data_IF_415277256190
#
_entry.id   IF_415277256190
#
_cell.length_a   1.000
_cell.length_b   1.000
_cell.length_c   1.000
_cell.angle_alpha   90.00
_cell.angle_beta   90.00
_cell.angle_gamma   90.00
#
_symmetry.space_group_name_H-M   'P 1'
#
loop_
_entity.id
_entity.type
_entity.pdbx_description
1 polymer ?
#
# COMPACT_ATOMS: atom_id res chain seq x y z
N UNK A 1 31.28 -12.39 -10.17
CA UNK A 1 29.75 -13.42 -9.22
C UNK A 1 29.76 -14.55 -9.40
N UNK A 2 29.64 -15.66 -10.36
CA UNK A 2 29.89 -17.03 -10.39
C UNK A 2 30.60 -17.44 -9.25
N UNK A 3 32.07 -17.12 -8.89
CA UNK A 3 32.66 -17.49 -7.50
C UNK A 3 31.99 -17.45 -6.53
N UNK A 4 31.04 -16.25 -6.39
CA UNK A 4 30.45 -16.21 -5.03
C UNK A 4 29.23 -16.99 -4.72
N UNK A 5 28.53 -17.44 -5.83
CA UNK A 5 27.65 -18.42 -6.15
C UNK A 5 28.25 -19.71 -5.63
N UNK A 6 29.13 -20.18 -6.30
CA UNK A 6 30.28 -21.38 -6.04
C UNK A 6 30.28 -21.60 -4.73
N UNK A 7 30.63 -20.17 -3.85
CA UNK A 7 30.89 -20.34 -2.29
C UNK A 7 29.45 -20.54 -1.80
N UNK A 8 28.61 -20.20 -2.06
CA UNK A 8 27.32 -20.45 -1.55
C UNK A 8 26.67 -21.76 -1.34
N UNK A 9 26.62 -22.22 -2.69
CA UNK A 9 26.61 -23.63 -2.80
C UNK A 9 27.41 -24.27 -2.13
N UNK A 10 28.58 -24.45 -1.95
CA UNK A 10 29.59 -25.42 -1.12
C UNK A 10 29.13 -25.15 0.40
N UNK A 11 28.57 -23.88 0.71
CA UNK A 11 28.55 -23.91 2.15
C UNK A 11 26.97 -24.04 2.37
N UNK A 12 25.76 -23.79 1.66
CA UNK A 12 24.23 -23.70 1.61
C UNK A 12 23.53 -24.70 1.41
N UNK A 13 24.32 -25.58 0.05
CA UNK A 13 23.88 -26.60 -1.38
C UNK A 13 22.76 -27.39 -0.78
N UNK A 14 23.26 -28.08 0.68
CA UNK A 14 22.28 -28.98 1.29
C UNK A 14 21.33 -28.68 2.51
N UNK A 15 21.45 -27.50 2.79
CA UNK A 15 19.99 -26.88 3.29
C UNK A 15 19.13 -26.15 1.84
N UNK A 16 19.58 -25.38 1.06
CA UNK A 16 18.64 -25.29 -0.17
C UNK A 16 18.25 -25.91 -0.96
N UNK A 17 18.42 -27.61 -1.14
CA UNK A 17 17.84 -28.31 -1.00
C UNK A 17 16.80 -29.30 -0.28
N UNK A 18 16.81 -28.99 0.85
CA UNK A 18 16.16 -29.47 1.51
C UNK A 18 14.34 -29.00 1.87
N UNK A 19 14.15 -28.00 1.73
CA UNK A 19 13.28 -27.12 2.44
C UNK A 19 12.95 -26.04 1.36
N UNK A 20 11.64 -25.93 1.09
CA UNK A 20 11.37 -24.30 0.07
C UNK A 20 11.55 -23.45 1.05
N UNK A 21 12.03 -22.33 1.19
CA UNK A 21 12.83 -20.56 1.53
C UNK A 21 11.53 -19.77 1.41
N UNK A 22 11.30 -18.95 2.42
CA UNK A 22 10.39 -18.00 2.18
C UNK A 22 11.02 -16.71 1.82
N UNK A 23 10.43 -15.63 1.61
CA UNK A 23 11.49 -14.38 1.10
C UNK A 23 12.35 -13.73 2.61
N UNK A 24 11.73 -14.16 3.56
CA UNK A 24 12.35 -13.92 5.20
C UNK A 24 13.77 -14.42 5.39
N UNK A 25 13.37 -16.20 5.08
CA UNK A 25 14.46 -16.62 5.32
C UNK A 25 15.72 -16.82 4.42
N UNK A 26 15.57 -16.73 2.71
CA UNK A 26 16.58 -15.89 2.21
C UNK A 26 17.04 -14.82 2.24
N UNK A 27 16.55 -13.67 2.53
CA UNK A 27 17.06 -12.42 2.85
C UNK A 27 18.35 -12.79 4.39
N UNK A 28 17.60 -13.43 5.43
CA UNK A 28 18.83 -13.57 6.27
C UNK A 28 19.52 -14.43 5.91
N UNK A 29 19.55 -15.71 5.08
CA UNK A 29 20.78 -16.46 4.43
C UNK A 29 21.43 -15.24 3.93
N UNK A 30 21.06 -14.81 2.86
CA UNK A 30 21.69 -13.41 1.97
C UNK A 30 22.77 -12.50 3.14
N UNK A 31 22.10 -11.91 4.11
CA UNK A 31 22.66 -10.96 4.95
C UNK A 31 23.85 -12.03 5.47
N UNK A 32 23.46 -13.52 6.10
CA UNK A 32 24.95 -13.97 6.38
C UNK A 32 25.60 -14.50 5.81
N UNK A 33 25.35 -14.73 4.68
CA UNK A 33 26.56 -14.85 3.34
C UNK A 33 27.37 -13.56 2.92
N UNK A 34 26.81 -12.42 3.40
CA UNK A 34 27.22 -11.53 2.78
C UNK A 34 26.65 -11.17 1.31
N UNK A 35 26.00 -11.85 0.43
CA UNK A 35 25.87 -11.69 -1.11
C UNK A 35 24.38 -10.88 -1.29
N UNK A 36 24.60 -10.64 -2.71
CA UNK A 36 23.46 -9.95 -2.80
C UNK A 36 22.16 -10.66 -3.10
N UNK A 37 20.83 -10.58 -2.76
CA UNK A 37 19.89 -11.79 -2.41
C UNK A 37 19.44 -12.12 -3.78
N UNK A 38 19.86 -11.90 -5.13
CA UNK A 38 19.55 -12.33 -6.26
C UNK A 38 20.48 -13.54 -6.72
N UNK A 39 21.73 -13.20 -6.35
CA UNK A 39 22.81 -14.20 -5.70
C UNK A 39 22.11 -15.35 -5.05
N UNK A 40 21.65 -15.71 -4.18
CA UNK A 40 21.43 -16.45 -3.39
C UNK A 40 20.19 -16.99 -4.15
N UNK A 41 19.03 -16.87 -4.76
CA UNK A 41 17.93 -16.73 -5.15
C UNK A 41 18.31 -17.38 -6.42
N UNK A 42 19.54 -16.97 -7.50
CA UNK A 42 19.94 -18.22 -8.51
C UNK A 42 20.57 -19.28 -7.71
N UNK A 43 21.69 -19.12 -6.70
CA UNK A 43 22.32 -20.29 -5.92
C UNK A 43 21.12 -21.67 -5.64
N UNK A 44 19.98 -21.12 -4.71
CA UNK A 44 18.62 -21.98 -4.61
C UNK A 44 18.40 -22.97 -6.09
N UNK A 45 17.79 -21.58 -7.19
CA UNK A 45 17.72 -22.18 -8.36
C UNK A 45 18.39 -23.26 -9.02
N UNK A 46 20.09 -22.97 -8.79
CA UNK A 46 21.00 -24.08 -9.56
C UNK A 46 20.53 -25.58 -8.42
N UNK A 47 20.61 -25.07 -7.19
CA UNK A 47 20.41 -26.20 -6.76
C UNK A 47 19.51 -27.20 -6.46
N UNK A 48 17.96 -26.31 -6.82
CA UNK A 48 17.01 -27.41 -6.65
C UNK A 48 16.58 -27.89 -8.16
N UNK A 49 17.07 -27.14 -9.19
CA UNK A 49 17.14 -27.66 -10.83
C UNK A 49 17.96 -28.40 -10.92
N UNK A 50 19.01 -28.56 -10.45
CA UNK A 50 20.42 -29.41 -10.76
C UNK A 50 20.83 -28.99 -12.22
N UNK A 51 21.58 -27.78 -12.46
CA UNK A 51 21.47 -26.50 -13.65
C UNK A 51 22.44 -25.99 -13.29
N UNK A 52 23.20 -25.39 -14.16
CA UNK A 52 24.44 -24.81 -14.27
C UNK A 52 24.20 -23.57 -13.83
N UNK A 53 25.15 -22.75 -13.64
CA UNK A 53 24.87 -21.36 -13.98
C UNK A 53 24.33 -20.65 -15.08
N UNK A 54 24.97 -21.10 -16.06
CA UNK A 54 24.56 -20.62 -17.27
C UNK A 54 22.91 -20.89 -17.78
N UNK A 55 22.58 -22.46 -17.05
CA UNK A 55 21.65 -22.53 -17.38
C UNK A 55 20.13 -21.93 -17.06
N UNK A 56 20.80 -21.69 -15.38
CA UNK A 56 19.77 -21.06 -14.85
C UNK A 56 19.30 -19.48 -15.41
N UNK A 57 20.39 -18.99 -16.12
CA UNK A 57 20.32 -18.17 -16.46
C UNK A 57 19.59 -17.67 -17.87
N UNK A 58 19.65 -18.67 -18.89
CA UNK A 58 19.20 -19.12 -20.00
C UNK A 58 17.42 -19.10 -19.45
N UNK A 59 17.03 -19.94 -18.98
CA UNK A 59 16.29 -20.67 -17.99
C UNK A 59 15.47 -19.15 -18.03
N UNK A 60 15.89 -18.18 -17.18
CA UNK A 60 15.20 -17.16 -16.33
C UNK A 60 14.72 -16.23 -17.82
N UNK A 61 15.77 -15.95 -18.75
CA UNK A 61 15.26 -15.28 -20.19
C UNK A 61 14.07 -15.73 -20.77
N UNK A 62 14.52 -17.22 -21.30
CA UNK A 62 13.30 -18.47 -21.57
C UNK A 62 12.00 -17.75 -20.67
N UNK A 63 11.36 -17.61 -19.65
CA UNK A 63 10.54 -17.30 -18.96
C UNK A 63 9.87 -16.05 -19.42
N UNK A 64 10.76 -15.30 -19.78
CA UNK A 64 10.01 -14.02 -20.53
C UNK A 64 9.94 -13.66 -22.09
N UNK A 65 10.42 -14.96 -22.83
CA UNK A 65 10.79 -15.05 -24.01
C UNK A 65 9.23 -14.78 -24.91
N UNK A 66 7.62 -15.13 -24.42
CA UNK A 66 6.62 -14.96 -24.91
C UNK A 66 6.41 -13.16 -24.68
N UNK A 67 6.14 -12.78 -23.36
CA UNK A 67 6.22 -11.44 -23.33
C UNK A 67 6.90 -10.28 -23.71
N UNK A 68 8.26 -10.58 -24.07
CA UNK A 68 9.06 -9.42 -25.12
C UNK A 68 8.86 -10.01 -26.40
N UNK A 69 8.00 -10.81 -27.09
CA UNK A 69 7.61 -10.65 -28.21
C UNK A 69 5.93 -10.14 -28.33
N UNK A 70 5.29 -10.35 -27.19
CA UNK A 70 4.04 -9.73 -26.88
C UNK A 70 4.43 -8.05 -27.29
N UNK A 71 5.26 -7.40 -26.43
CA UNK A 71 5.98 -6.18 -26.52
C UNK A 71 6.34 -5.88 -27.56
N UNK A 72 7.10 -6.25 -28.25
CA UNK A 72 7.51 -5.88 -29.99
C UNK A 72 6.35 -5.57 -30.51
N UNK A 73 5.07 -6.75 -30.42
CA UNK A 73 3.88 -6.32 -30.97
C UNK A 73 2.90 -5.11 -30.19
N UNK A 74 3.15 -4.90 -29.31
CA UNK A 74 2.66 -4.17 -28.76
C UNK A 74 3.25 -2.63 -28.79
N UNK A 75 4.16 -2.07 -29.00
CA UNK A 75 5.28 -1.23 -29.72
C UNK A 75 4.62 -0.90 -31.04
N UNK A 76 4.74 -1.94 -31.84
CA UNK A 76 4.18 -1.69 -33.52
C UNK A 76 2.72 -1.61 -33.77
N UNK A 77 2.05 -2.46 -34.06
CA UNK A 77 0.94 -2.58 -34.39
C UNK A 77 0.02 -2.97 -33.49
N UNK A 78 -0.13 -3.98 -32.48
CA UNK A 78 -0.73 -4.68 -30.88
C UNK A 78 -1.78 -3.00 -31.03
N UNK A 79 -3.37 -3.48 -30.64
CA UNK A 79 -4.37 -3.39 -30.36
C UNK A 79 -4.85 -3.36 -29.68
N UNK A 80 -5.08 -3.03 -28.42
CA UNK A 80 -5.88 -3.74 -27.29
C UNK A 80 -7.29 -2.82 -27.21
N UNK A 81 -8.45 -3.88 -26.64
CA UNK A 81 -9.79 -3.26 -26.91
C UNK A 81 -9.97 -2.20 -25.53
N UNK A 82 -9.27 -2.83 -24.73
CA UNK A 82 -9.23 -1.68 -23.27
C UNK A 82 -8.39 -0.64 -23.60
N UNK A 83 -6.93 -0.70 -23.85
CA UNK A 83 -5.96 0.05 -23.97
C UNK A 83 -5.43 1.42 -25.87
N UNK A 84 -6.15 0.50 -26.31
CA UNK A 84 -6.36 1.40 -27.72
C UNK A 84 -4.70 0.54 -27.79
N UNK A 85 -3.85 1.91 -28.43
CA UNK A 85 -2.71 2.23 -29.16
C UNK A 85 -1.95 2.38 -27.87
N UNK A 86 -2.10 2.67 -26.72
CA UNK A 86 -1.13 3.47 -25.68
C UNK A 86 -0.11 3.52 -25.97
N UNK A 87 0.59 2.17 -26.33
CA UNK A 87 2.11 2.20 -25.97
C UNK A 87 2.92 2.44 -27.18
N UNK A 88 1.87 2.16 -28.51
CA UNK A 88 3.33 2.44 -29.92
C UNK A 88 2.51 4.27 -29.94
N UNK A 89 1.79 5.01 -29.37
CA UNK A 89 1.20 6.15 -29.03
C UNK A 89 3.07 6.97 -27.97
N UNK A 90 2.92 6.72 -26.87
CA UNK A 90 3.68 6.85 -26.36
C UNK A 90 5.36 6.71 -26.87
N UNK A 91 5.47 5.41 -27.31
CA UNK A 91 6.89 5.03 -28.43
C UNK A 91 7.23 6.21 -29.35
N UNK A 92 6.24 6.75 -30.20
CA UNK A 92 6.25 7.62 -31.02
C UNK A 92 6.90 9.03 -30.45
N UNK A 93 6.72 9.65 -28.74
CA UNK A 93 6.50 10.61 -28.55
C UNK A 93 7.80 10.68 -27.40
N UNK A 94 8.89 10.09 -28.41
CA UNK A 94 10.37 10.00 -26.80
C UNK A 94 10.70 11.49 -26.50
N UNK A 95 10.17 12.56 -27.14
CA UNK A 95 11.02 14.19 -26.53
C UNK A 95 10.04 14.38 -25.98
N UNK A 96 8.73 13.67 -25.67
CA UNK A 96 7.98 13.55 -24.34
C UNK A 96 7.60 13.05 -23.03
N UNK A 97 8.78 12.36 -22.49
CA UNK A 97 8.81 11.41 -21.50
C UNK A 97 7.65 11.66 -20.34
N UNK A 98 6.99 10.38 -20.45
CA UNK A 98 5.84 9.91 -18.76
C UNK A 98 6.69 10.73 -17.42
N UNK A 99 7.70 10.41 -17.62
CA UNK A 99 8.90 10.49 -16.18
C UNK A 99 10.76 10.58 -17.04
N UNK A 100 10.80 11.89 -16.35
CA UNK A 100 11.95 12.23 -16.82
C UNK A 100 13.51 11.49 -16.15
N UNK A 101 13.17 10.16 -15.29
CA UNK A 101 14.50 9.22 -15.35
C UNK A 101 13.96 8.29 -16.78
N UNK A 102 14.90 8.23 -17.38
CA UNK A 102 14.96 7.21 -18.77
C UNK A 102 14.40 5.78 -18.56
N UNK A 103 15.49 5.10 -17.52
CA UNK A 103 14.84 3.89 -16.96
C UNK A 103 13.41 3.79 -16.87
N UNK A 104 13.07 4.47 -15.86
CA UNK A 104 11.56 4.20 -15.15
C UNK A 104 10.47 4.59 -16.62
N UNK A 105 11.12 5.46 -17.21
CA UNK A 105 10.19 5.77 -18.30
C UNK A 105 9.77 4.67 -19.58
N UNK A 106 11.34 3.96 -19.67
CA UNK A 106 11.35 2.67 -20.97
C UNK A 106 10.18 1.52 -20.12
N UNK A 107 10.63 1.53 -19.18
CA UNK A 107 10.13 0.29 -18.20
C UNK A 107 8.58 0.70 -18.57
N UNK A 108 7.69 1.40 -18.12
CA UNK A 108 6.51 1.92 -18.17
C UNK A 108 6.03 1.79 -19.51
N UNK A 109 6.61 2.13 -20.34
CA UNK A 109 5.77 2.37 -21.47
C UNK A 109 6.29 1.01 -22.41
N UNK A 110 7.34 0.16 -21.94
CA UNK A 110 7.20 -1.30 -22.00
C UNK A 110 6.18 -2.49 -21.60
N UNK A 111 6.12 -1.91 -20.18
CA UNK A 111 4.94 -2.57 -19.43
C UNK A 111 3.96 -2.66 -20.31
N UNK A 112 3.04 -1.35 -20.51
CA UNK A 112 2.09 -1.10 -21.17
C UNK A 112 1.80 -1.78 -22.66
N UNK A 113 3.33 -1.89 -23.51
CA UNK A 113 3.65 -2.25 -24.36
C UNK A 113 3.18 -3.58 -24.47
N UNK A 114 4.29 -4.48 -23.67
CA UNK A 114 3.42 -6.06 -22.87
C UNK A 114 1.76 -6.10 -22.61
N UNK A 115 1.34 -5.64 -22.29
CA UNK A 115 0.07 -5.80 -21.66
C UNK A 115 -0.86 -5.84 -22.92
N UNK A 116 -0.71 -4.66 -23.84
CA UNK A 116 -0.90 -4.42 -25.34
C UNK A 116 -1.01 -5.72 -26.55
N UNK A 117 0.14 -5.33 -26.35
CA UNK A 117 0.61 -7.15 -27.16
C UNK A 117 -0.12 -8.26 -26.52
N UNK A 118 -0.26 -8.39 -25.23
CA UNK A 118 -0.90 -10.11 -24.30
C UNK A 118 -2.06 -9.80 -25.26
N UNK A 119 -2.74 -8.60 -24.64
CA UNK A 119 -4.09 -8.38 -25.41
C UNK A 119 -4.51 -9.14 -26.91
N UNK A 120 -3.51 -8.48 -27.58
CA UNK A 120 -3.47 -8.70 -29.17
C UNK A 120 -3.30 -10.19 -29.23
N UNK A 121 -1.94 -10.20 -28.99
CA UNK A 121 -2.11 -12.30 -29.55
C UNK A 121 -2.55 -12.87 -28.28
N UNK A 122 -3.46 -12.69 -27.60
CA UNK A 122 -4.15 -13.63 -26.69
C UNK A 122 -5.44 -13.81 -26.99
N UNK A 123 -5.76 -12.65 -27.55
CA UNK A 123 -7.24 -12.41 -27.93
C UNK A 123 -8.51 -12.24 -26.82
N UNK A 124 -7.59 -11.91 -25.41
CA UNK A 124 -8.41 -11.46 -24.30
C UNK A 124 -7.53 -10.77 -23.41
N UNK A 125 -8.10 -9.58 -22.58
CA UNK A 125 -7.42 -8.84 -21.57
C UNK A 125 -7.14 -9.60 -20.78
N UNK A 126 -5.54 -9.41 -19.70
CA UNK A 126 -5.12 -10.44 -19.02
C UNK A 126 -5.20 -11.73 -19.59
N UNK A 127 -4.30 -12.05 -20.17
CA UNK A 127 -4.24 -13.98 -20.59
C UNK A 127 -3.13 -14.15 -20.06
N UNK A 128 -3.16 -14.68 -18.74
CA UNK A 128 -2.56 -15.64 -18.06
C UNK A 128 -1.21 -15.00 -17.55
N UNK A 129 -0.43 -13.69 -18.14
CA UNK A 129 0.68 -13.24 -17.71
C UNK A 129 0.56 -11.75 -17.31
N UNK A 130 -0.71 -11.06 -16.86
CA UNK A 130 -0.61 -10.15 -16.23
C UNK A 130 0.27 -9.53 -15.03
N UNK A 131 1.03 -10.25 -14.83
CA UNK A 131 1.80 -10.02 -13.61
C UNK A 131 3.14 -9.85 -13.98
N UNK A 132 3.50 -10.77 -15.03
CA UNK A 132 4.85 -10.24 -15.70
C UNK A 132 4.72 -9.06 -16.36
N UNK A 133 3.72 -8.78 -16.75
CA UNK A 133 4.02 -7.45 -17.69
C UNK A 133 4.86 -6.23 -17.26
N UNK A 134 4.93 -5.96 -16.37
CA UNK A 134 5.66 -4.63 -15.19
C UNK A 134 7.09 -5.60 -15.46
N UNK A 135 7.39 -6.94 -15.51
CA UNK A 135 8.92 -7.72 -15.14
C UNK A 135 9.46 -7.44 -16.22
N UNK A 136 8.98 -7.66 -17.46
CA UNK A 136 9.15 -7.99 -18.92
C UNK A 136 9.43 -6.50 -19.58
N UNK A 137 8.70 -5.51 -18.96
CA UNK A 137 8.74 -4.15 -19.20
C UNK A 137 10.05 -3.52 -18.65
N UNK A 138 10.38 -3.77 -17.55
CA UNK A 138 11.77 -3.73 -16.58
C UNK A 138 12.93 -4.31 -17.32
N UNK A 139 12.65 -5.76 -17.64
CA UNK A 139 14.32 -6.32 -18.60
C UNK A 139 14.06 -5.59 -19.79
N UNK A 140 13.63 -4.78 -20.05
CA UNK A 140 13.55 -4.57 -21.61
C UNK A 140 14.41 -3.06 -21.76
N UNK A 141 14.11 -2.20 -20.79
CA UNK A 141 13.99 -1.09 -20.42
C UNK A 141 15.96 -1.62 -19.83
N UNK A 142 16.29 -2.39 -19.20
CA UNK A 142 17.56 -2.62 -18.43
C UNK A 142 18.44 -3.44 -19.76
N UNK A 143 18.01 -3.74 -20.09
CA UNK A 143 18.59 -4.21 -21.76
C UNK A 143 18.82 -2.34 -22.83
N UNK A 144 18.29 -1.81 -22.64
CA UNK A 144 18.57 -0.65 -23.63
C UNK A 144 18.74 -0.06 -22.87
N UNK A 145 19.15 0.32 -21.44
CA UNK A 145 19.94 1.18 -20.58
C UNK A 145 21.48 0.36 -20.50
N UNK A 146 21.93 -0.37 -21.06
CA UNK A 146 23.31 -0.83 -21.41
C UNK A 146 23.18 -1.91 -19.94
N UNK A 147 22.71 -2.24 -19.66
CA UNK A 147 23.08 -2.97 -18.12
C UNK A 147 23.45 -4.65 -18.83
N UNK A 148 24.21 -5.10 -18.27
CA UNK A 148 24.89 -6.33 -18.56
C UNK A 148 24.40 -7.89 -18.56
N UNK A 149 23.98 -8.52 -19.28
CA UNK A 149 23.37 -9.58 -19.53
C UNK A 149 23.02 -10.37 -18.39
N UNK A 150 24.04 -10.64 -17.57
CA UNK A 150 23.92 -11.16 -16.39
C UNK A 150 23.42 -10.70 -15.17
N UNK A 151 23.36 -8.84 -15.18
CA UNK A 151 22.78 -7.94 -14.69
C UNK A 151 21.12 -8.51 -14.71
N UNK A 152 21.04 -8.11 -15.77
CA UNK A 152 19.53 -8.29 -15.99
C UNK A 152 18.98 -9.47 -15.91
N UNK A 153 19.73 -11.05 -16.16
CA UNK A 153 19.64 -11.91 -15.75
C UNK A 153 19.05 -12.29 -14.13
N UNK A 154 20.00 -11.75 -13.30
CA UNK A 154 19.76 -11.67 -11.83
C UNK A 154 18.48 -10.80 -11.12
N UNK A 155 18.32 -9.61 -11.84
CA UNK A 155 16.76 -8.98 -11.75
C UNK A 155 15.69 -9.71 -12.40
N UNK A 156 16.09 -10.30 -13.37
CA UNK A 156 14.90 -11.04 -13.80
C UNK A 156 14.72 -12.42 -12.90
N UNK A 157 15.63 -13.39 -12.51
CA UNK A 157 15.32 -14.15 -11.38
C UNK A 157 15.17 -13.81 -9.95
N UNK A 158 15.48 -12.56 -9.56
CA UNK A 158 14.83 -11.96 -8.30
C UNK A 158 13.31 -11.11 -8.48
N UNK A 159 12.55 -11.08 -9.58
CA UNK A 159 11.42 -11.05 -10.22
C UNK A 159 10.63 -11.84 -9.92
N UNK A 160 11.49 -13.04 -10.68
CA UNK A 160 10.29 -14.52 -10.46
C UNK A 160 10.10 -14.84 -9.24
N UNK A 161 11.30 -14.98 -8.72
CA UNK A 161 11.26 -15.70 -7.16
C UNK A 161 10.32 -14.78 -6.38
N UNK A 162 10.04 -13.51 -6.42
CA UNK A 162 8.99 -12.30 -5.78
C UNK A 162 7.44 -13.18 -6.47
N UNK A 163 8.02 -12.61 -7.84
CA UNK A 163 6.27 -13.19 -7.84
C UNK A 163 5.60 -14.64 -7.86
N UNK A 164 6.66 -16.05 -7.98
CA UNK A 164 6.30 -17.15 -7.24
C UNK A 164 5.98 -17.41 -6.15
N UNK A 165 5.88 -16.45 -5.32
CA UNK A 165 5.78 -16.45 -3.73
C UNK A 165 4.19 -15.97 -3.73
N UNK A 166 3.77 -14.87 -4.70
CA UNK A 166 2.18 -14.50 -4.97
C UNK A 166 1.74 -15.51 -5.44
N UNK A 167 2.01 -16.12 -6.46
CA UNK A 167 1.43 -16.82 -7.17
C UNK A 167 1.25 -18.38 -6.26
N UNK A 168 1.65 -18.66 -5.97
CA UNK A 168 1.81 -20.07 -5.02
C UNK A 168 0.19 -19.74 -3.95
N UNK A 169 -0.17 -18.86 -3.22
CA UNK A 169 -1.17 -18.44 -2.66
C UNK A 169 -2.60 -17.73 -3.43
N UNK A 170 -2.22 -17.73 -5.02
CA UNK A 170 -3.60 -17.41 -5.42
C UNK A 170 -4.40 -18.55 -5.70
N UNK A 171 -5.36 -17.84 -5.09
CA UNK A 171 -6.85 -18.15 -4.77
C UNK A 171 -7.96 -17.77 -5.62
N UNK A 172 -7.53 -16.61 -6.14
CA UNK A 172 -9.14 -16.04 -6.94
C UNK A 172 -8.36 -15.69 -8.83
N UNK A 173 -8.96 -15.68 -9.69
CA UNK A 173 -8.85 -15.61 -10.94
C UNK A 173 -8.96 -13.81 -11.17
N UNK A 174 -8.05 -13.31 -11.45
CA UNK A 174 -7.78 -11.86 -12.45
C UNK A 174 -6.28 -11.33 -11.77
N UNK A 175 -6.03 -9.90 -12.34
CA UNK A 175 -5.17 -9.57 -12.07
C UNK A 175 -4.87 -8.41 -11.55
N UNK A 176 -5.46 -9.15 -10.11
CA UNK A 176 -5.31 -8.47 -9.11
C UNK A 176 -4.31 -7.82 -8.45
N UNK A 177 -3.66 -7.80 -7.37
CA UNK A 177 -2.88 -7.76 -6.34
C UNK A 177 -1.52 -8.50 -6.69
N UNK A 178 -1.21 -9.50 -7.97
CA UNK A 178 -0.18 -10.31 -8.47
C UNK A 178 -0.24 -9.48 -9.95
N UNK A 179 -0.65 -8.49 -10.73
CA UNK A 179 -0.50 -7.51 -11.30
C UNK A 179 -0.05 -6.43 -11.25
N UNK A 180 -0.16 -5.82 -9.95
CA UNK A 180 0.16 -3.89 -9.07
C UNK A 180 0.55 -4.42 -8.15
N UNK A 181 0.54 -5.73 -7.28
CA UNK A 181 1.15 -5.94 -5.47
C UNK A 181 2.55 -6.59 -6.11
N UNK A 182 1.99 -7.82 -6.91
CA UNK A 182 3.36 -8.65 -6.76
C UNK A 182 4.21 -7.98 -7.61
N UNK A 183 3.82 -7.23 -9.00
CA UNK A 183 4.59 -6.37 -9.96
C UNK A 183 5.36 -5.33 -8.80
N UNK A 184 4.79 -4.62 -8.47
CA UNK A 184 5.45 -3.74 -7.52
C UNK A 184 6.54 -3.65 -6.72
N UNK A 185 6.10 -5.08 -5.95
CA UNK A 185 7.44 -5.71 -4.78
C UNK A 185 8.46 -6.33 -5.89
N UNK A 186 8.15 -7.02 -7.02
CA UNK A 186 8.94 -7.85 -7.87
C UNK A 186 10.05 -6.46 -8.46
N UNK A 187 9.33 -5.62 -9.17
CA UNK A 187 10.12 -4.39 -9.26
C UNK A 187 10.91 -3.39 -8.22
N UNK A 188 10.60 -3.40 -7.31
CA UNK A 188 10.80 -2.68 -5.58
C UNK A 188 12.47 -3.66 -5.71
N UNK A 189 11.98 -5.17 -5.65
CA UNK A 189 13.38 -6.07 -5.15
C UNK A 189 14.40 -5.76 -6.26
N UNK A 190 13.88 -5.90 -7.10
CA UNK A 190 15.28 -5.95 -8.59
C UNK A 190 15.98 -4.72 -8.65
N UNK A 191 15.09 -3.56 -8.62
CA UNK A 191 15.69 -1.98 -8.57
C UNK A 191 16.56 -1.91 -7.06
N UNK A 192 16.36 -2.88 -6.30
CA UNK A 192 16.80 -2.28 -4.55
C UNK A 192 18.49 -3.19 -4.85
N UNK A 193 17.97 -4.13 -5.02
CA UNK A 193 19.30 -5.54 -5.20
C UNK A 193 20.08 -4.88 -6.87
N UNK A 194 19.73 -4.61 -7.71
CA UNK A 194 20.78 -3.60 -8.84
C UNK A 194 21.40 -2.68 -8.31
N UNK A 195 20.75 -1.99 -7.37
CA UNK A 195 21.40 -0.60 -7.53
C UNK A 195 22.55 -1.12 -6.24
N UNK A 196 22.94 -2.24 -5.80
CA UNK A 196 23.90 -2.05 -4.72
C UNK A 196 23.14 -2.09 -3.48
N UNK A 197 21.67 -2.13 -3.36
CA UNK A 197 20.90 -2.18 -1.46
C UNK A 197 21.42 -3.42 -1.27
N UNK A 198 20.98 -3.93 -0.22
CA UNK A 198 21.55 -4.62 0.82
C UNK A 198 20.16 -5.59 1.23
N UNK A 199 19.95 -6.98 1.04
CA UNK A 199 19.21 -8.02 1.49
C UNK A 199 17.82 -7.37 2.18
N UNK A 200 18.50 -7.04 3.53
CA UNK A 200 17.28 -6.57 4.59
C UNK A 200 16.76 -5.04 3.60
N UNK A 201 17.56 -4.13 3.11
CA UNK A 201 16.64 -3.14 1.50
C UNK A 201 16.01 -4.15 1.03
N UNK A 202 16.69 -4.90 0.29
CA UNK A 202 15.25 -5.37 -0.62
C UNK A 202 13.94 -5.94 -0.18
N UNK A 203 14.01 -6.36 1.00
CA UNK A 203 13.15 -6.51 2.39
C UNK A 203 12.38 -5.46 2.33
N UNK A 204 12.71 -4.54 2.74
CA UNK A 204 12.05 -2.70 3.31
C UNK A 204 11.76 -2.49 1.92
N UNK A 205 12.23 -2.64 1.00
CA UNK A 205 11.55 -2.08 -0.63
C UNK A 205 10.25 -2.69 -0.91
N UNK A 206 10.76 -4.03 -1.24
CA UNK A 206 9.11 -4.97 -1.05
C UNK A 206 7.86 -4.96 0.22
N UNK A 207 8.44 -4.51 1.28
CA UNK A 207 7.00 -3.76 2.38
C UNK A 207 6.52 -3.07 1.49
N UNK A 208 7.30 -1.80 1.40
CA UNK A 208 6.78 -0.09 0.95
C UNK A 208 6.10 -0.19 -0.27
N UNK A 209 6.58 -1.52 -1.03
CA UNK A 209 5.72 -1.76 -2.54
C UNK A 209 4.64 -2.28 -2.53
N UNK A 210 4.01 -3.42 -1.04
CA UNK A 210 3.12 -3.81 -0.63
C UNK A 210 2.25 -2.77 -0.39
N UNK A 211 2.58 -2.08 0.36
CA UNK A 211 1.84 -1.02 0.95
C UNK A 211 1.09 -0.31 0.36
N UNK A 212 0.76 0.36 -0.26
CA UNK A 212 -0.57 1.12 -1.32
C UNK A 212 -1.14 0.19 -2.07
N UNK A 213 -0.89 -1.38 -2.28
CA UNK A 213 -1.21 -2.23 -3.47
C UNK A 213 -2.06 -2.80 -2.67
N UNK A 214 -2.39 -3.39 -1.29
CA UNK A 214 -2.66 -4.18 -0.61
C UNK A 214 -3.73 -4.87 -0.84
N UNK A 215 -4.94 -3.83 -0.57
CA UNK A 215 -6.20 -3.26 -1.06
C UNK A 215 -6.77 -2.91 -2.42
N UNK A 216 -6.11 -3.56 -3.24
CA UNK A 216 -6.64 -2.92 -4.81
C UNK A 216 -6.39 -4.19 -5.21
N UNK A 217 -8.01 -4.50 -5.28
CA UNK A 217 -8.28 -5.81 -6.74
C UNK A 217 -8.00 -5.00 -7.93
N UNK A 218 -8.34 -5.60 -9.07
CA UNK A 218 -8.66 -4.76 -10.38
C UNK A 218 -9.72 -5.60 -10.81
N UNK A 219 -11.00 -4.76 -10.17
CA UNK A 219 -12.30 -4.92 -10.47
C UNK A 219 -12.74 -3.86 -11.48
N UNK A 220 -13.97 -3.74 -12.10
CA UNK A 220 -14.14 -5.08 -12.44
C UNK A 220 -13.44 -5.77 -14.05
N UNK A 221 -12.65 -6.38 -13.49
CA UNK A 221 -11.72 -7.24 -14.37
C UNK A 221 -11.93 -6.67 -15.69
N UNK A 222 -10.91 -5.06 -15.92
CA UNK A 222 -10.24 -4.52 -17.10
C UNK A 222 -11.71 -4.08 -17.70
N UNK A 223 -12.77 -4.40 -17.53
CA UNK A 223 -13.78 -3.48 -18.26
C UNK A 223 -13.86 -2.38 -17.98
N UNK A 224 -13.04 -1.49 -17.41
CA UNK A 224 -13.01 -0.17 -17.33
C UNK A 224 -11.93 0.36 -17.76
N UNK A 225 -12.10 1.27 -18.66
CA UNK A 225 -10.93 2.14 -19.59
C UNK A 225 -10.04 2.31 -18.37
N UNK A 226 -8.77 2.22 -18.95
CA UNK A 226 -7.70 2.70 -17.72
C UNK A 226 -7.24 2.26 -16.99
N UNK A 227 -7.97 1.45 -16.26
CA UNK A 227 -7.38 0.56 -14.94
C UNK A 227 -5.90 -0.11 -15.18
N UNK A 228 -6.18 -0.43 -16.40
CA UNK A 228 -4.82 -1.74 -16.50
C UNK A 228 -3.58 -0.75 -16.98
N UNK A 229 -4.28 0.38 -17.93
CA UNK A 229 -2.97 1.20 -17.72
C UNK A 229 -1.85 2.04 -16.46
N UNK A 230 -2.75 2.18 -15.62
CA UNK A 230 -2.48 2.91 -14.56
C UNK A 230 -2.05 1.43 -13.44
N UNK A 231 -2.61 0.68 -13.24
CA UNK A 231 -2.43 -0.18 -12.17
C UNK A 231 -1.13 -1.02 -12.53
N UNK A 232 -1.09 -1.47 -14.09
CA UNK A 232 0.14 -2.43 -14.24
C UNK A 232 1.59 -1.51 -14.68
N UNK A 233 0.97 -0.43 -15.43
CA UNK A 233 2.23 0.71 -15.26
C UNK A 233 2.63 1.00 -14.00
N UNK A 234 1.76 1.54 -13.16
CA UNK A 234 2.21 1.98 -12.09
C UNK A 234 2.53 1.48 -11.13
N UNK A 235 2.67 -0.51 -11.06
CA UNK A 235 3.84 -1.14 -10.33
C UNK A 235 5.45 -0.95 -10.54
N UNK A 236 5.96 -0.21 -11.37
CA UNK A 236 7.22 0.19 -11.94
C UNK A 236 7.39 1.29 -11.25
N UNK A 237 6.29 2.31 -11.26
CA UNK A 237 6.42 3.45 -10.56
C UNK A 237 6.72 3.26 -8.53
N UNK A 238 5.62 2.72 -8.28
CA UNK A 238 5.65 2.85 -6.46
C UNK A 238 6.84 1.34 -6.62
N UNK A 239 7.63 0.49 -7.24
CA UNK A 239 8.66 -0.10 -7.05
C UNK A 239 9.77 0.62 -6.91
N UNK A 240 9.65 1.91 -8.10
CA UNK A 240 11.19 2.67 -7.78
C UNK A 240 11.07 3.33 -6.71
N UNK A 241 9.81 4.53 -6.88
CA UNK A 241 9.61 4.37 -5.30
C UNK A 241 10.51 4.03 -4.28
N UNK A 242 9.66 2.81 -3.83
CA UNK A 242 10.22 1.45 -2.87
C UNK A 242 11.66 1.75 -2.76
N UNK A 243 12.24 1.28 -3.69
CA UNK A 243 13.64 1.23 -3.95
C UNK A 243 14.61 2.44 -3.22
N UNK A 244 13.86 3.68 -4.15
CA UNK A 244 15.05 5.33 -3.87
C UNK A 244 14.68 5.34 -2.37
N UNK A 245 13.19 4.95 -2.16
CA UNK A 245 12.96 5.91 -0.10
C UNK A 245 14.23 4.74 0.38
N UNK A 246 14.27 3.21 0.60
CA UNK A 246 15.15 2.66 1.58
C UNK A 246 16.83 2.32 1.11
N UNK A 247 17.08 3.26 -0.05
CA UNK A 247 18.50 3.02 -0.39
C UNK A 247 18.80 4.98 0.25
N UNK A 248 18.39 5.81 -0.14
CA UNK A 248 18.30 7.00 0.12
C UNK A 248 17.82 7.91 1.61
N UNK A 249 16.99 6.99 2.36
CA UNK A 249 16.49 7.44 3.80
C UNK A 249 17.05 6.45 4.66
N UNK A 250 17.21 7.04 6.11
CA UNK A 250 16.22 6.25 7.03
C UNK A 250 14.81 5.58 7.55
N UNK A 251 14.28 5.69 6.83
CA UNK A 251 12.76 5.28 6.71
C UNK A 251 12.57 3.74 7.23
N UNK A 252 11.96 3.86 8.99
CA UNK A 252 12.09 3.10 9.62
C UNK A 252 10.81 2.12 8.91
N UNK A 253 11.29 0.88 8.69
CA UNK A 253 10.33 -0.17 8.06
C UNK A 253 10.50 -1.84 8.74
N UNK A 254 10.02 -1.71 9.92
CA UNK A 254 9.88 -2.89 10.82
C UNK A 254 8.94 -4.23 10.34
N UNK A 255 8.22 -4.40 9.89
CA UNK A 255 7.34 -5.37 9.74
C UNK A 255 8.08 -5.91 8.83
N UNK A 256 7.71 -7.29 9.21
CA UNK A 256 9.06 -8.34 8.26
C UNK A 256 8.10 -8.61 7.12
N UNK A 257 8.91 -8.90 5.79
CA UNK A 257 8.43 -9.02 4.53
C UNK A 257 7.57 -10.41 3.90
N UNK A 258 7.50 -11.41 5.23
CA UNK A 258 6.39 -12.60 4.92
C UNK A 258 5.35 -12.33 5.58
N UNK A 259 5.43 -11.47 6.74
CA UNK A 259 4.20 -11.15 7.38
C UNK A 259 3.29 -9.84 6.73
N UNK A 260 3.87 -8.78 5.73
CA UNK A 260 3.41 -8.45 4.97
C UNK A 260 2.92 -8.51 3.60
N UNK A 261 3.80 -9.60 3.07
CA UNK A 261 2.93 -10.71 1.71
C UNK A 261 1.90 -11.66 2.79
N UNK A 262 1.92 -12.27 3.52
CA UNK A 262 0.59 -13.12 4.24
C UNK A 262 -0.62 -12.13 4.41
N UNK A 263 -0.18 -11.25 5.13
CA UNK A 263 -1.30 -10.09 4.85
C UNK A 263 -2.05 -9.90 3.88
N UNK A 264 -1.35 -9.56 2.70
CA UNK A 264 -1.45 -8.72 1.50
C UNK A 264 -2.97 -9.96 0.76
N UNK A 265 -2.24 -11.27 0.87
CA UNK A 265 -2.74 -12.50 0.01
C UNK A 265 -4.02 -12.78 0.78
N UNK A 266 -4.01 -12.42 2.69
CA UNK A 266 -5.35 -12.69 2.84
C UNK A 266 -6.26 -11.52 2.68
N UNK A 267 -6.05 -10.61 2.93
CA UNK A 267 -6.99 -9.02 2.63
C UNK A 267 -7.42 -9.22 1.22
N UNK A 268 -6.23 -10.04 -0.08
CA UNK A 268 -7.07 -9.84 -1.29
C UNK A 268 -8.04 -10.79 -1.26
N UNK A 269 -8.26 -11.91 -1.00
CA UNK A 269 -9.22 -12.54 -0.72
C UNK A 269 -10.53 -12.50 -0.09
N UNK A 270 -10.14 -11.56 0.93
CA UNK A 270 -11.65 -11.07 1.90
C UNK A 270 -11.94 -10.01 0.78
N UNK A 271 -11.18 -8.97 0.31
CA UNK A 271 -11.68 -7.58 -0.24
C UNK A 271 -12.12 -7.49 -1.02
N UNK A 272 -12.04 -8.88 -2.37
CA UNK A 272 -12.21 -9.02 -3.30
C UNK A 272 -13.56 -9.21 -4.19
N UNK A 273 -14.50 -10.06 -3.45
CA UNK A 273 -15.88 -9.87 -3.48
C UNK A 273 -16.97 -8.65 -2.73
N UNK A 274 -15.99 -8.52 -2.07
CA UNK A 274 -17.08 -7.07 -1.70
C UNK A 274 -16.77 -5.60 -2.71
N UNK A 275 -15.29 -5.13 -3.04
CA UNK A 275 -15.07 -4.67 -4.13
C UNK A 275 -16.05 -4.32 -5.59
N UNK A 276 -15.85 -6.13 -5.64
CA UNK A 276 -16.77 -6.31 -6.86
C UNK A 276 -17.68 -6.00 -7.14
N UNK A 277 -18.61 -6.35 -5.94
CA UNK A 277 -19.90 -6.16 -5.90
C UNK A 277 -20.30 -4.41 -5.84
N UNK A 278 -19.69 -3.87 -5.54
CA UNK A 278 -20.05 -2.72 -5.50
C UNK A 278 -19.31 -1.92 -7.09
N UNK A 279 -18.25 -2.38 -7.74
CA UNK A 279 -17.62 -1.97 -8.76
C UNK A 279 -18.51 -2.00 -9.98
N UNK A 280 -19.34 -3.65 -9.82
CA UNK A 280 -20.15 -3.94 -11.06
C UNK A 280 -21.55 -3.21 -10.60
N UNK A 281 -22.36 -2.45 -9.43
CA UNK A 281 -23.28 -1.95 -8.88
C UNK A 281 -23.00 -0.30 -9.92
N UNK A 282 -22.26 0.27 -9.44
CA UNK A 282 -21.55 1.78 -10.01
C UNK A 282 -21.42 1.39 -12.04
N UNK A 283 -20.22 0.61 -12.07
CA UNK A 283 -19.71 1.20 -12.91
C UNK A 283 -20.22 -0.13 -14.89
N UNK A 284 -20.89 -1.41 -14.19
CA UNK A 284 -21.50 -2.35 -15.09
C UNK A 284 -21.89 -1.62 -16.70
N UNK A 285 -22.56 -0.87 -16.20
CA UNK A 285 -23.51 -0.53 -17.79
C UNK A 285 -22.49 0.84 -18.30
N UNK A 286 -21.62 1.16 -17.83
CA UNK A 286 -20.46 1.90 -18.11
C UNK A 286 -19.24 0.97 -19.25
N UNK A 287 -19.25 -0.63 -18.93
CA UNK A 287 -18.24 -1.60 -19.29
C UNK A 287 -18.67 -0.99 -21.01
N UNK A 288 -17.32 -1.11 -21.57
CA UNK A 288 -17.24 -0.76 -22.97
C UNK A 288 -17.59 -1.98 -23.78
N UNK A 289 -18.32 -1.44 -24.76
CA UNK A 289 -19.56 -2.09 -25.98
C UNK A 289 -18.32 -2.47 -27.11
N UNK A 290 -18.90 -3.47 -27.61
CA UNK A 290 -18.78 -3.87 -29.38
C UNK A 290 -19.24 -3.34 -30.21
N UNK A 291 -19.45 -2.53 -31.11
CA UNK A 291 -20.41 -1.90 -32.13
C UNK A 291 -21.17 -3.35 -32.95
N UNK A 292 -19.97 -4.47 -32.72
CA UNK A 292 -20.09 -5.50 -33.96
C UNK A 292 -21.14 -6.83 -33.49
N UNK A 293 -21.52 -6.50 -31.73
CA UNK A 293 -22.22 -7.53 -30.65
C UNK A 293 -23.59 -6.68 -30.74
N UNK A 294 -23.72 -5.56 -30.62
CA UNK A 294 -24.66 -4.80 -30.07
C UNK A 294 -25.86 -5.09 -30.97
N UNK A 295 -25.63 -5.48 -32.05
CA UNK A 295 -27.28 -5.65 -32.57
C UNK A 295 -27.88 -6.59 -32.68
N UNK A 296 -27.38 -7.69 -32.29
CA UNK A 296 -27.19 -9.07 -31.41
C UNK A 296 -27.73 -9.32 -29.97
N UNK A 297 -27.90 -7.98 -29.51
CA UNK A 297 -28.48 -7.60 -28.00
C UNK A 297 -29.76 -7.50 -28.22
N UNK A 298 -30.58 -7.96 -27.20
CA UNK A 298 -32.28 -7.66 -27.57
C UNK A 298 -32.14 -6.21 -26.87
N UNK A 299 -33.36 -5.49 -27.52
CA UNK A 299 -33.18 -3.94 -28.02
C UNK A 299 -33.86 -3.35 -26.29
N UNK A 300 -34.53 -4.02 -25.38
CA UNK A 300 -34.77 -3.93 -24.24
C UNK A 300 -34.21 -4.08 -23.31
N UNK A 301 -32.96 -5.06 -23.45
CA UNK A 301 -31.59 -5.07 -23.03
C UNK A 301 -31.18 -3.80 -23.03
N UNK A 302 -30.44 -3.60 -24.40
CA UNK A 302 -29.20 -1.80 -24.88
C UNK A 302 -30.43 -0.72 -23.94
N UNK A 303 -31.87 -0.92 -23.97
CA UNK A 303 -32.11 -0.14 -23.40
C UNK A 303 -32.57 0.22 -22.08
N UNK A 304 -32.77 -0.62 -21.26
CA UNK A 304 -32.56 -1.06 -19.60
C UNK A 304 -30.89 -0.89 -19.38
N UNK A 305 -29.76 -1.08 -20.28
CA UNK A 305 -28.73 -0.72 -19.84
C UNK A 305 -28.26 0.83 -19.35
N UNK A 306 -28.96 1.74 -20.83
CA UNK A 306 -29.06 3.28 -20.96
C UNK A 306 -29.57 3.69 -19.41
N UNK A 307 -31.04 2.97 -19.58
CA UNK A 307 -31.58 3.90 -18.27
C UNK A 307 -30.81 3.74 -17.51
N UNK A 308 -30.31 2.35 -16.75
CA UNK A 308 -29.65 2.22 -15.81
C UNK A 308 -28.19 3.12 -15.39
N UNK A 309 -27.52 2.92 -16.56
CA UNK A 309 -26.52 4.13 -16.53
C UNK A 309 -26.97 5.22 -16.45
N UNK A 310 -27.93 6.17 -16.79
CA UNK A 310 -28.84 7.58 -15.98
C UNK A 310 -29.04 7.63 -14.40
N UNK A 311 -29.96 6.08 -14.33
CA UNK A 311 -29.95 6.00 -13.19
C UNK A 311 -29.23 6.34 -11.94
N UNK A 312 -27.86 5.20 -12.04
CA UNK A 312 -26.76 5.80 -11.17
C UNK A 312 -25.73 7.00 -11.27
N UNK A 313 -26.08 7.32 -12.28
CA UNK A 313 -25.24 8.97 -12.13
C UNK A 313 -25.90 10.03 -11.86
N UNK A 314 -27.35 9.76 -11.71
CA UNK A 314 -28.90 10.52 -10.81
C UNK A 314 -27.87 10.31 -8.98
N UNK A 315 -28.67 9.38 -9.26
CA UNK A 315 -27.93 8.75 -7.71
C UNK A 315 -26.74 8.81 -7.12
N UNK A 316 -25.33 9.04 -7.84
CA UNK A 316 -24.59 9.14 -7.94
C UNK A 316 -23.71 10.74 -7.07
N UNK A 317 -24.92 11.74 -8.15
CA UNK A 317 -24.90 13.30 -7.46
C UNK A 317 -25.43 13.66 -6.39
N UNK A 318 -26.70 12.77 -6.22
CA UNK A 318 -27.55 13.24 -4.96
C UNK A 318 -26.46 12.67 -3.90
N UNK A 319 -25.78 11.50 -3.82
CA UNK A 319 -25.37 11.46 -2.95
C UNK A 319 -24.20 12.05 -2.61
N UNK A 320 -23.10 12.84 -3.45
CA UNK A 320 -22.27 13.36 -4.27
C UNK A 320 -22.59 15.22 -2.80
N UNK A 321 -23.81 15.26 -3.39
CA UNK A 321 -24.52 16.12 -2.73
C UNK A 321 -24.69 16.22 -1.63
N UNK A 322 -25.36 15.30 -0.97
CA UNK A 322 -25.69 14.96 0.53
C UNK A 322 -24.15 15.08 1.47
N UNK A 323 -23.34 14.50 0.67
CA UNK A 323 -21.83 14.65 1.43
C UNK A 323 -20.95 16.11 1.30
N UNK A 324 -21.47 16.50 0.47
CA UNK A 324 -20.90 17.96 0.48
C UNK A 324 -21.82 18.98 1.33
N UNK A 325 -23.02 18.83 1.66
CA UNK A 325 -23.99 19.73 2.34
C UNK A 325 -23.21 19.82 3.41
N UNK A 326 -22.56 18.58 4.10
CA UNK A 326 -21.61 18.74 5.71
C UNK A 326 -20.09 19.54 5.21
N UNK A 327 -20.27 19.95 4.06
CA UNK A 327 -18.36 20.32 3.54
C UNK A 327 -17.79 21.58 4.14
N UNK A 328 -16.97 21.45 4.81
CA UNK A 328 -16.19 23.06 5.05
C UNK A 328 -16.31 23.63 3.26
N UNK A 329 -15.99 25.09 3.72
CA UNK A 329 -16.16 26.30 2.67
C UNK A 329 -14.44 25.63 2.31
N UNK A 330 -14.46 26.18 0.95
CA UNK A 330 -13.32 25.62 0.45
C UNK A 330 -11.75 26.84 0.96
N UNK A 331 -11.57 27.21 1.65
CA UNK A 331 -10.83 28.43 1.66
C UNK A 331 -10.73 28.01 3.24
N UNK A 332 -11.54 26.70 4.19
CA UNK A 332 -10.94 26.35 5.19
C UNK A 332 -11.54 25.32 5.34
N UNK A 333 -11.63 24.41 4.35
CA UNK A 333 -11.62 22.60 4.05
C UNK A 333 -10.78 22.13 5.15
N UNK A 334 -9.80 22.27 5.78
CA UNK A 334 -8.79 21.81 6.77
C UNK A 334 -9.40 22.37 8.73
N UNK A 335 -10.21 22.98 8.01
CA UNK A 335 -10.54 24.06 9.57
C UNK A 335 -9.58 25.08 9.79
N UNK A 336 -10.03 25.62 11.35
CA UNK A 336 -8.95 26.63 11.74
C UNK A 336 -8.22 26.01 12.43
N UNK A 337 -7.98 24.84 13.10
CA UNK A 337 -7.01 24.10 13.80
C UNK A 337 -6.41 22.80 13.19
N UNK A 338 -5.23 22.63 12.56
CA UNK A 338 -4.50 22.00 11.90
C UNK A 338 -4.50 20.99 13.22
N UNK A 339 -5.55 20.09 13.16
CA UNK A 339 -5.11 19.13 14.26
C UNK A 339 -4.26 17.28 13.29
N UNK A 340 -3.20 17.49 13.75
CA UNK A 340 -2.67 16.22 12.84
C UNK A 340 -3.75 14.89 12.80
N UNK A 341 -3.61 14.98 10.83
CA UNK A 341 -3.73 13.31 11.17
C UNK A 341 -5.31 13.00 10.56
N UNK A 342 -5.64 12.49 10.18
CA UNK A 342 -6.94 11.95 9.20
C UNK A 342 -7.65 10.99 10.30
N UNK A 343 -7.29 10.34 11.02
CA UNK A 343 -8.10 9.02 11.55
C UNK A 343 -7.92 8.43 13.08
N UNK A 344 -6.78 7.92 13.74
CA UNK A 344 -6.44 7.61 14.82
C UNK A 344 -5.72 8.35 15.18
N UNK A 345 -5.18 9.32 14.49
CA UNK A 345 -3.94 10.44 14.75
C UNK A 345 -4.38 11.24 16.54
N UNK A 346 -3.19 11.93 16.73
CA UNK A 346 -3.02 12.18 17.80
C UNK A 346 -4.02 13.50 17.96
N UNK A 347 -4.70 13.81 17.42
CA UNK A 347 -5.68 15.23 17.58
C UNK A 347 -7.19 14.85 18.61
N UNK A 348 -7.59 13.52 18.39
CA UNK A 348 -8.97 13.76 18.59
C UNK A 348 -8.83 12.64 20.44
N UNK A 349 -7.57 11.94 21.16
CA UNK A 349 -7.07 11.16 21.93
C UNK A 349 -6.65 12.52 22.64
N UNK A 350 -6.01 13.63 22.43
CA UNK A 350 -5.22 14.82 23.08
C UNK A 350 -6.48 15.54 23.08
N UNK A 351 -7.57 15.81 22.43
CA UNK A 351 -8.52 16.52 22.92
C UNK A 351 -9.19 16.05 23.75
N UNK A 352 -9.36 14.93 23.71
CA UNK A 352 -10.30 14.18 25.11
C UNK A 352 -9.47 14.26 26.29
N UNK A 353 -8.48 13.98 26.36
CA UNK A 353 -7.62 14.77 27.25
C UNK A 353 -7.27 15.77 27.80
N UNK A 354 -7.19 17.39 27.09
CA UNK A 354 -7.82 18.40 27.41
C UNK A 354 -9.23 18.37 27.64
N UNK A 355 -10.21 17.92 27.40
CA UNK A 355 -11.30 18.47 27.70
C UNK A 355 -11.53 18.20 29.54
N UNK A 356 -10.93 16.63 29.76
CA UNK A 356 -10.85 16.26 30.93
C UNK A 356 -10.08 17.27 31.57
N UNK A 357 -8.92 17.79 31.42
CA UNK A 357 -7.88 18.14 32.30
C UNK A 357 -8.75 19.48 32.43
N UNK A 358 -9.70 20.21 31.69
CA UNK A 358 -10.36 21.51 31.72
C UNK A 358 -11.69 21.35 33.00
N UNK A 359 -11.95 20.18 33.13
CA UNK A 359 -13.24 19.72 34.39
C UNK A 359 -12.06 19.16 35.53
N UNK A 360 -11.23 19.43 35.69
CA UNK A 360 -10.50 18.98 36.94
C UNK A 360 -9.71 19.80 37.73
N UNK A 361 -9.60 20.16 39.05
CA UNK A 361 -9.35 21.18 39.96
C UNK A 361 -8.35 20.46 41.04
N UNK A 362 -6.79 21.41 41.62
CA UNK A 362 -6.35 20.73 42.47
C UNK A 362 -5.34 20.19 41.69
N UNK A 363 -3.96 19.33 42.57
CA UNK A 363 -2.81 19.00 41.62
C UNK A 363 -3.36 16.92 41.40
N UNK A 364 -3.02 16.93 40.16
CA UNK A 364 -3.23 15.45 40.06
C UNK A 364 -2.24 14.51 40.67
N UNK A 365 -3.03 13.37 40.87
CA UNK A 365 -2.27 12.85 41.32
C UNK A 365 -2.19 11.23 40.29
N UNK A 366 -3.21 10.60 40.19
CA UNK A 366 -2.88 9.76 38.62
C UNK A 366 -3.82 9.89 37.47
N UNK A 367 -3.46 9.34 36.63
CA UNK A 367 -3.78 9.55 35.03
C UNK A 367 -4.28 7.87 34.89
N UNK A 368 -5.18 7.19 34.42
CA UNK A 368 -5.82 6.17 33.77
C UNK A 368 -5.97 6.41 32.05
N UNK A 369 -5.53 5.65 31.53
CA UNK A 369 -5.35 5.72 29.69
C UNK A 369 -6.18 4.60 29.92
N UNK A 370 -7.36 4.12 28.98
CA UNK A 370 -7.91 2.78 28.54
C UNK A 370 -7.88 3.04 27.12
N UNK A 371 -7.56 2.19 26.51
CA UNK A 371 -7.47 2.36 24.75
C UNK A 371 -7.95 1.08 23.97
N UNK A 372 -8.66 1.28 23.00
CA UNK A 372 -9.05 -0.50 21.74
C UNK A 372 -7.44 -0.27 21.67
N UNK A 373 -7.45 -1.72 21.52
CA UNK A 373 -6.20 -2.67 20.78
C UNK A 373 -5.16 -1.61 19.36
N UNK A 374 -6.39 -0.73 18.51
CA UNK A 374 -5.64 -0.09 17.80
C UNK A 374 -5.05 1.14 18.36
N UNK A 375 -5.80 1.60 18.77
CA UNK A 375 -5.29 3.41 19.48
C UNK A 375 -4.47 2.94 20.67
N UNK A 376 -4.01 1.51 21.80
CA UNK A 376 -3.06 1.18 22.17
C UNK A 376 -1.96 0.68 21.26
N UNK A 377 -2.37 0.25 19.98
CA UNK A 377 -1.05 -0.26 19.29
C UNK A 377 -0.07 1.21 18.53
N UNK A 378 -0.55 1.88 18.83
CA UNK A 378 -0.21 3.40 18.36
C UNK A 378 0.25 4.32 19.39
N UNK A 379 0.60 3.54 20.50
CA UNK A 379 0.83 4.43 21.88
C UNK A 379 2.02 5.32 21.64
N UNK A 380 2.99 4.70 21.38
CA UNK A 380 4.50 5.31 21.18
C UNK A 380 3.78 7.23 20.45
N UNK A 381 2.53 7.23 19.67
CA UNK A 381 2.26 8.46 19.48
C UNK A 381 1.10 8.99 20.04
N UNK A 382 0.61 8.31 20.41
CA UNK A 382 -1.06 9.06 21.21
C UNK A 382 -0.39 9.34 22.19
N UNK A 383 0.46 7.94 23.25
CA UNK A 383 0.91 8.40 24.77
C UNK A 383 1.22 9.79 25.14
N UNK A 384 2.13 10.09 24.37
CA UNK A 384 2.76 11.91 24.59
C UNK A 384 1.91 12.82 24.90
N UNK A 385 0.80 12.35 23.39
CA UNK A 385 -0.35 13.65 22.70
C UNK A 385 -1.11 13.85 24.23
N UNK A 386 -2.03 12.57 24.64
CA UNK A 386 -2.78 12.67 25.77
C UNK A 386 -2.15 13.22 26.98
N UNK A 387 -1.03 12.70 27.87
CA UNK A 387 -0.11 13.14 28.51
C UNK A 387 -0.34 14.68 28.49
N UNK A 388 0.48 14.81 27.76
CA UNK A 388 0.10 16.65 27.31
C UNK A 388 -0.90 17.23 27.07
N UNK A 389 -1.95 16.91 26.71
CA UNK A 389 -3.30 17.30 26.83
C UNK A 389 -3.58 17.29 28.79
N UNK A 390 -3.52 15.77 29.12
CA UNK A 390 -3.73 15.74 30.39
C UNK A 390 -3.40 16.40 31.59
N UNK A 391 -2.12 16.69 31.24
CA UNK A 391 -1.19 17.35 31.92
C UNK A 391 -1.45 18.75 32.29
N UNK A 392 -1.10 19.33 31.02
CA UNK A 392 -1.08 20.84 30.61
C UNK A 392 -1.80 21.08 30.16
N UNK A 393 -3.12 20.83 29.49
CA UNK A 393 -4.06 21.38 28.80
C UNK A 393 -3.43 21.77 27.15
N UNK A 394 -2.42 21.41 27.29
CA UNK A 394 -1.33 21.51 25.83
C UNK A 394 -2.20 21.06 24.50
N UNK A 395 -2.30 21.53 23.45
CA UNK A 395 -3.26 21.56 22.56
C UNK A 395 -2.12 20.48 21.48
N UNK A 396 -2.33 20.11 20.33
CA UNK A 396 -1.89 19.42 19.31
C UNK A 396 -0.68 20.05 18.70
N UNK A 397 -1.19 21.29 18.20
CA UNK A 397 0.00 22.33 18.01
C UNK A 397 1.39 22.45 18.55
N UNK A 398 1.13 22.33 19.69
CA UNK A 398 2.57 22.35 20.80
C UNK A 398 3.42 21.32 20.54
N UNK A 399 4.34 21.02 19.93
CA UNK A 399 5.39 20.55 19.22
C UNK A 399 6.40 20.36 20.10
N UNK A 400 7.36 21.11 20.89
CA UNK A 400 8.45 21.44 21.79
C UNK A 400 7.07 20.70 22.98
N UNK A 401 6.36 20.48 22.89
CA UNK A 401 5.71 19.96 24.28
C UNK A 401 5.40 18.28 24.09
N UNK A 402 4.93 18.15 23.03
CA UNK A 402 4.91 17.10 22.39
C UNK A 402 5.96 16.08 22.61
N UNK A 403 7.76 16.13 22.37
CA UNK A 403 8.63 15.72 22.04
C UNK A 403 9.35 15.99 23.77
N UNK A 404 8.99 16.95 24.40
CA UNK A 404 9.90 16.93 25.37
C UNK A 404 8.97 16.46 27.19
N UNK A 405 7.91 15.55 26.84
CA UNK A 405 6.59 15.67 27.86
C UNK A 405 7.28 14.75 28.64
N UNK A 406 7.97 13.71 28.23
CA UNK A 406 8.46 12.74 29.16
C UNK A 406 9.90 13.01 30.39
N UNK A 407 10.52 14.70 29.63
CA UNK A 407 11.31 14.98 30.40
C UNK A 407 10.82 16.13 31.23
N UNK A 408 9.39 16.55 31.38
CA UNK A 408 8.68 17.43 32.92
C UNK A 408 8.94 16.42 33.68
N UNK A 409 9.12 17.81 34.94
CA UNK A 409 9.07 17.02 36.61
C UNK A 409 7.74 16.52 37.17
N UNK A 410 6.32 17.32 36.42
CA UNK A 410 5.37 16.60 37.03
C UNK A 410 4.63 15.00 36.32
N UNK A 411 5.82 14.60 35.60
CA UNK A 411 5.34 13.38 34.57
C UNK A 411 5.93 12.52 36.38
N UNK A 412 7.03 12.62 36.26
CA UNK A 412 7.58 11.41 37.78
C UNK A 412 6.66 11.89 39.10
N UNK A 413 5.75 12.30 39.16
CA UNK A 413 5.11 12.45 40.31
C UNK A 413 3.85 12.22 40.51
N UNK A 414 3.16 11.74 39.02
CA UNK A 414 2.18 11.10 38.68
C UNK A 414 2.02 9.85 38.77
N UNK A 415 1.35 9.02 39.19
CA UNK A 415 1.03 7.63 38.65
C UNK A 415 0.42 7.75 37.37
N UNK A 416 0.60 7.25 36.62
CA UNK A 416 0.63 7.03 35.07
C UNK A 416 0.33 5.21 34.44
N UNK A 417 -0.75 5.52 34.40
CA UNK A 417 -1.43 3.61 33.65
C UNK A 417 -2.30 3.84 32.63
N UNK A 418 -2.01 2.95 32.05
CA UNK A 418 -1.98 2.95 30.67
C UNK A 418 -2.75 1.26 30.12
N UNK A 419 -3.97 1.18 29.77
CA UNK A 419 -4.48 -0.03 29.35
C UNK A 419 -5.53 -0.56 28.27
N UNK A 420 -4.83 -1.38 27.81
CA UNK A 420 -5.43 -1.92 26.79
C UNK A 420 -6.93 -2.14 26.88
N UNK A 421 -7.63 -2.04 26.21
CA UNK A 421 -9.46 -2.72 26.51
C UNK A 421 -9.86 -3.44 25.33
N UNK A 422 -10.25 -4.65 25.62
CA UNK A 422 -11.17 -5.41 24.27
C UNK A 422 -12.63 -4.70 24.16
N UNK A 423 -12.85 -3.48 23.68
CA UNK A 423 -13.58 -2.85 23.47
C UNK A 423 -14.03 -1.90 22.44
N UNK A 424 -14.41 -1.66 21.53
CA UNK A 424 -14.62 -1.35 20.04
C UNK A 424 -14.36 -0.16 20.39
N UNK A 425 -14.00 1.11 19.39
CA UNK A 425 -14.08 2.54 19.43
C UNK A 425 -13.70 3.00 20.62
N UNK A 426 -12.90 2.30 22.17
CA UNK A 426 -12.89 3.17 23.41
C UNK A 426 -11.78 3.94 23.70
N UNK A 427 -11.74 5.34 23.78
CA UNK A 427 -11.01 5.88 24.12
C UNK A 427 -11.01 6.61 25.32
N UNK A 428 -10.48 6.19 26.96
CA UNK A 428 -11.80 7.08 27.83
C UNK A 428 -9.93 7.42 28.56
N UNK A 429 -10.01 8.50 29.51
CA UNK A 429 -9.05 8.99 30.46
C UNK A 429 -9.70 9.24 31.66
N UNK A 430 -9.14 9.07 32.78
CA UNK A 430 -9.73 9.57 34.06
C UNK A 430 -8.59 10.04 34.94
N UNK A 431 -8.53 11.50 35.26
CA UNK A 431 -7.72 12.21 35.98
C UNK A 431 -8.01 12.16 36.85
N UNK A 432 -7.49 11.63 38.45
CA UNK A 432 -7.75 11.73 40.14
C UNK A 432 -7.04 12.85 40.13
N UNK A 433 -7.44 13.61 41.08
CA UNK A 433 -6.95 14.63 41.64
C UNK A 433 -6.82 14.74 43.36
N UNK A 434 -6.63 16.13 44.31
CA UNK A 434 -6.59 16.80 45.74
C UNK A 434 -7.91 17.45 45.52
N UNK A 435 -8.47 17.79 44.60
CA UNK A 435 -9.90 18.31 44.60
C UNK A 435 -10.85 17.88 43.59
N UNK A 436 -11.53 18.23 42.40
CA UNK A 436 -12.14 17.89 41.44
C UNK A 436 -11.57 16.63 40.62
N UNK A 437 -12.21 15.53 40.58
CA UNK A 437 -11.49 14.46 39.57
C UNK A 437 -12.47 14.41 38.06
N UNK A 438 -11.91 13.95 37.27
CA UNK A 438 -12.80 13.85 36.33
C UNK A 438 -12.68 12.93 35.04
N UNK A 439 -13.53 12.14 34.16
CA UNK A 439 -13.35 11.32 33.12
C UNK A 439 -14.11 11.33 32.34
N UNK A 440 -13.26 11.51 30.83
CA UNK A 440 -14.12 11.63 29.87
C UNK A 440 -14.14 10.29 29.07
N UNK A 441 -14.78 9.56 28.33
CA UNK A 441 -15.54 8.12 27.20
C UNK A 441 -15.24 8.91 26.02
N UNK A 442 -14.62 8.73 24.98
CA UNK A 442 -15.07 9.36 23.68
C UNK A 442 -14.65 8.47 22.61
N UNK A 443 -15.33 8.74 21.21
CA UNK A 443 -14.70 7.99 19.95
C UNK A 443 -14.16 8.91 18.78
N UNK A 444 -12.98 8.38 18.78
CA UNK A 444 -12.52 9.56 17.44
C UNK A 444 -13.63 9.47 16.47
N UNK A 445 -13.72 10.85 15.88
CA UNK A 445 -14.71 11.08 14.51
C UNK A 445 -13.21 11.73 13.18
N UNK A 446 -11.81 11.46 13.84
CA UNK A 446 -11.36 12.13 12.59
C UNK A 446 -11.13 13.48 12.79
N UNK A 447 -9.77 14.38 11.90
CA UNK A 447 -9.44 15.60 12.30
C UNK A 447 -9.88 16.55 13.91
N UNK A 448 -9.35 15.83 14.94
CA UNK A 448 -9.17 16.17 15.89
C UNK A 448 -10.74 16.19 16.99
N UNK A 449 -12.33 15.60 15.86
CA UNK A 449 -13.43 16.23 16.42
C UNK A 449 -13.25 14.80 17.32
N UNK A 450 -14.29 14.78 18.33
CA UNK A 450 -14.97 14.14 19.39
C UNK A 450 -16.27 13.68 19.43
N UNK A 451 -16.90 12.18 19.29
CA UNK A 451 -17.91 11.94 19.93
C UNK A 451 -17.90 11.47 21.86
N UNK A 452 -18.06 12.63 22.46
CA UNK A 452 -18.39 12.32 23.71
C UNK A 452 -19.73 10.79 23.93
N UNK A 453 -19.09 9.62 24.92
CA UNK A 453 -19.90 8.93 24.59
C UNK A 453 -20.31 9.25 26.61
N UNK A 454 -19.51 9.23 27.42
CA UNK A 454 -19.88 9.37 28.95
C UNK A 454 -18.53 9.96 29.40
N UNK A 455 -18.81 11.00 30.66
CA UNK A 455 -18.08 11.80 31.26
C UNK A 455 -18.67 12.23 32.65
N UNK A 456 -17.71 12.14 33.81
CA UNK A 456 -17.89 12.43 34.99
C UNK A 456 -17.13 13.69 35.54
N UNK A 457 -18.00 14.41 36.40
CA UNK A 457 -18.66 14.52 36.96
C UNK A 457 -19.94 14.47 35.65
N UNK A 458 -20.10 14.72 34.71
CA UNK A 458 -21.48 15.38 33.49
C UNK A 458 -21.08 15.46 32.37
N UNK A 459 -21.67 14.55 31.41
CA UNK A 459 -21.40 15.01 30.08
C UNK A 459 -21.82 16.34 29.60
N UNK A 460 -22.32 17.17 29.98
CA UNK A 460 -22.97 18.53 29.92
C UNK A 460 -21.47 19.11 30.13
N UNK A 461 -21.01 19.19 31.08
CA UNK A 461 -19.54 19.76 31.36
C UNK A 461 -18.60 19.80 30.86
N UNK A 462 -18.54 18.26 30.04
CA UNK A 462 -17.48 18.28 29.14
C UNK A 462 -17.67 18.88 28.05
N UNK A 463 -18.84 18.88 27.45
CA UNK A 463 -19.44 19.08 25.89
C UNK A 463 -18.92 20.89 26.46
N UNK A 464 -19.32 21.94 27.57
CA UNK A 464 -19.05 22.60 27.43
C UNK A 464 -17.64 23.47 27.57
N UNK A 465 -17.21 22.41 28.21
CA UNK A 465 -15.86 22.49 28.29
C UNK A 465 -15.27 21.74 26.81
N UNK A 466 -15.43 21.33 25.76
CA UNK A 466 -15.18 21.18 24.72
C UNK A 466 -15.33 22.42 23.78
N UNK A 467 -16.38 23.00 23.77
CA UNK A 467 -17.03 24.44 23.29
C UNK A 467 -16.39 25.50 23.72
N UNK A 468 -15.67 25.41 25.35
CA UNK A 468 -14.50 26.72 25.50
C UNK A 468 -12.95 26.27 25.33
N UNK A 469 -12.90 25.21 24.71
CA UNK A 469 -11.69 24.79 23.88
C UNK A 469 -11.04 24.55 22.67
N UNK A 470 -12.72 25.29 21.69
CA UNK A 470 -12.89 25.02 20.52
C UNK A 470 -12.44 23.90 19.97
N UNK A 471 -13.09 23.25 20.52
CA UNK A 471 -13.30 21.57 19.78
C UNK A 471 -14.17 20.81 19.90
N UNK A 472 -14.41 20.42 18.55
CA UNK A 472 -15.98 20.02 17.80
C UNK A 472 -16.07 18.75 18.29
N UNK A 473 -17.04 18.66 18.86
CA UNK A 473 -18.33 17.63 19.72
C UNK A 473 -19.24 17.36 18.69
N UNK A 474 -19.26 16.02 17.79
CA UNK A 474 -20.33 15.13 17.06
C UNK A 474 -20.90 14.34 17.48
N UNK A 475 -21.61 13.55 16.86
CA UNK A 475 -22.71 12.50 17.51
C UNK A 475 -22.18 11.18 17.13
#
# INVERSE_FOLDING_TARGET
METNIDKVIQKRGSALAEKVYTLSELIEMAEEENVPLSTLVVAEAMVRENKTYGGILSGVMDAFKHNLGALDVGLTWGKSFLLGTVASDLARYQDKPLIEDSLINRALIYTLATEVGNHEVGLQPCAGTGDSCPYTGLIRALKEEGYSREQVCLAGALMLKVGSIFRAGKQTTGCNMEGYGAGAAAAAAALTDLRGGSPRQVAKAVVLALSPTIAVPCTPRVMVEGLCATHISGAILIGNQASQLVLKTSLPVEVDVDVMIAMAARIHVQAAPVITAINLEYLEPYFRKKPEIEPYVDETVRKSEKERAEQIKRQAREEIRALLSSSRPLTRVFGDVVVGGSSIAVGSPTNMARICHAMITGSIKKIEIDLTTDLFSRRAINIPAILMGAIFGAQTGDVEMYHHIFGKPEIKSIEIKINQVDLPEVQRIRIETTGKSAMVDARNRGGGRVAILDAKPSRDEAVLAAKQLGIEVVK
#
